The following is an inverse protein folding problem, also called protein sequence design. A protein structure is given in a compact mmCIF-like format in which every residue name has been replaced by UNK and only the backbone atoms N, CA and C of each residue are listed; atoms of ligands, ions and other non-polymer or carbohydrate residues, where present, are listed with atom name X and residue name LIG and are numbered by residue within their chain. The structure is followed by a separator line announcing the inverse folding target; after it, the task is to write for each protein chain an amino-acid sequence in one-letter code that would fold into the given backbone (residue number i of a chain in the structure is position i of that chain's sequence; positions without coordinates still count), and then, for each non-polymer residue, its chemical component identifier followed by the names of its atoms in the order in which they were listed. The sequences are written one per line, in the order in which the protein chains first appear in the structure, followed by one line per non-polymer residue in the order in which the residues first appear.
data_IF_097962861970
#
_entry.id   IF_097962861970
#
_cell.length_a   1.000
_cell.length_b   1.000
_cell.length_c   1.000
_cell.angle_alpha   90.00
_cell.angle_beta   90.00
_cell.angle_gamma   90.00
#
_symmetry.space_group_name_H-M   'P 1'
#
loop_
_entity.id
_entity.type
_entity.pdbx_description
1 polymer ?
#
# COMPACT_ATOMS: atom_id res chain seq x y z
N UNK A 1 -20.63 -10.01 16.96
CA UNK A 1 -20.18 -11.15 16.29
C UNK A 1 -19.80 -10.96 15.29
N UNK A 2 -18.80 -10.47 14.82
CA UNK A 2 -17.70 -10.44 13.50
C UNK A 2 -18.24 -11.31 12.12
N UNK A 3 -17.92 -11.35 10.80
CA UNK A 3 -17.78 -12.61 10.37
C UNK A 3 -16.65 -13.32 10.30
N UNK A 4 -15.79 -12.24 10.82
CA UNK A 4 -14.26 -12.73 10.84
C UNK A 4 -14.06 -13.45 11.94
N UNK A 5 -14.72 -13.27 13.35
CA UNK A 5 -14.82 -13.64 14.92
C UNK A 5 -15.18 -15.29 14.13
N UNK A 6 -16.01 -15.27 13.16
CA UNK A 6 -17.14 -17.01 13.03
C UNK A 6 -15.84 -17.81 12.40
N UNK A 7 -14.95 -16.89 11.46
CA UNK A 7 -13.91 -17.50 10.75
C UNK A 7 -12.50 -17.70 11.35
N UNK A 8 -12.40 -17.62 12.53
CA UNK A 8 -11.38 -17.65 13.31
C UNK A 8 -12.14 -18.59 14.45
N UNK A 9 -13.21 -18.53 15.15
CA UNK A 9 -13.45 -19.43 15.61
C UNK A 9 -14.14 -21.27 14.92
N UNK A 10 -14.34 -21.02 13.60
CA UNK A 10 -14.75 -22.15 13.19
C UNK A 10 -12.67 -22.84 12.54
N UNK A 11 -11.63 -21.91 12.83
CA UNK A 11 -10.33 -21.97 11.67
C UNK A 11 -10.83 -22.60 10.35
N UNK A 12 -11.40 -21.65 10.02
CA UNK A 12 -11.25 -21.84 8.34
C UNK A 12 -10.24 -21.69 7.70
N UNK A 13 -10.08 -22.17 6.65
CA UNK A 13 -9.11 -22.35 6.10
C UNK A 13 -9.15 -21.46 4.54
N UNK A 14 -8.99 -20.28 4.83
CA UNK A 14 -8.92 -19.13 3.62
C UNK A 14 -7.74 -19.27 2.77
N UNK A 15 -7.95 -19.38 1.69
CA UNK A 15 -6.55 -18.88 0.20
C UNK A 15 -6.14 -17.89 0.32
N UNK A 16 -7.65 -16.51 0.57
CA UNK A 16 -7.15 -15.41 0.20
C UNK A 16 -8.11 -14.67 1.16
N UNK A 17 -7.82 -13.20 2.16
CA UNK A 17 -8.36 -12.81 2.72
C UNK A 17 -7.97 -11.55 2.20
N UNK A 18 -9.14 -10.10 1.73
CA UNK A 18 -9.17 -8.83 1.53
C UNK A 18 -10.24 -7.85 2.07
N UNK A 19 -9.39 -7.10 2.71
CA UNK A 19 -9.43 -5.80 3.89
C UNK A 19 -9.38 -4.74 3.15
N UNK A 20 -10.42 -4.17 2.93
CA UNK A 20 -10.54 -3.11 2.44
C UNK A 20 -11.08 -1.46 3.19
N UNK A 21 -10.28 -1.28 4.19
CA UNK A 21 -10.47 -0.02 5.23
C UNK A 21 -10.52 1.08 4.72
N UNK A 22 -11.87 1.61 3.95
CA UNK A 22 -11.88 2.89 3.17
C UNK A 22 -12.86 4.09 3.75
N UNK A 23 -12.63 4.59 4.91
CA UNK A 23 -13.52 5.59 5.55
C UNK A 23 -13.30 6.60 5.02
N UNK A 24 -14.88 7.25 4.71
CA UNK A 24 -14.67 8.85 5.11
C UNK A 24 -15.12 10.02 6.38
N UNK A 25 -15.76 9.04 6.74
CA UNK A 25 -16.58 9.46 8.19
C UNK A 25 -15.41 9.21 9.40
N UNK A 26 -15.15 9.74 10.16
CA UNK A 26 -14.48 9.49 11.53
C UNK A 26 -14.31 8.83 12.36
N UNK A 27 -15.47 7.64 12.33
CA UNK A 27 -16.44 6.77 14.20
C UNK A 27 -16.56 5.67 13.59
N UNK A 28 -15.67 4.50 12.60
CA UNK A 28 -16.07 3.45 12.51
C UNK A 28 -14.99 2.52 14.09
N UNK A 29 -15.47 2.22 15.00
CA UNK A 29 -15.14 1.35 16.06
C UNK A 29 -15.21 -0.15 15.40
N UNK A 30 -15.64 -0.22 13.93
CA UNK A 30 -15.44 -1.49 13.27
C UNK A 30 -14.11 -1.99 12.85
N UNK A 31 -13.28 -0.59 12.70
CA UNK A 31 -11.81 -0.98 12.20
C UNK A 31 -11.10 -0.81 13.51
N UNK A 32 -11.35 -0.58 14.37
CA UNK A 32 -10.28 -1.22 15.55
C UNK A 32 -10.81 -2.62 15.74
N UNK A 33 -11.97 -3.01 15.94
CA UNK A 33 -12.50 -4.24 16.41
C UNK A 33 -11.71 -5.53 15.47
N UNK A 34 -11.39 -5.05 14.00
CA UNK A 34 -10.57 -5.70 13.13
C UNK A 34 -9.53 -5.90 13.12
N UNK A 35 -8.84 -4.80 13.66
CA UNK A 35 -7.48 -4.51 13.78
C UNK A 35 -6.93 -5.61 15.28
N UNK A 36 -8.10 -5.50 16.21
CA UNK A 36 -8.22 -6.22 17.47
C UNK A 36 -7.83 -7.42 17.35
N UNK A 37 -9.07 -8.15 16.57
CA UNK A 37 -9.01 -9.98 16.34
C UNK A 37 -7.97 -9.90 15.20
N UNK A 38 -7.41 -9.20 14.38
CA UNK A 38 -5.93 -9.31 13.69
C UNK A 38 -4.40 -9.63 15.21
N UNK A 39 -4.55 -9.06 15.47
CA UNK A 39 -3.77 -9.12 17.16
C UNK A 39 -3.66 -9.74 17.78
N UNK A 40 -5.06 -9.79 17.93
CA UNK A 40 -5.36 -11.25 18.84
C UNK A 40 -5.53 -12.70 18.30
N UNK A 41 -5.22 -12.83 17.16
CA UNK A 41 -5.49 -14.22 16.21
C UNK A 41 -4.44 -14.10 15.22
N UNK A 42 -2.97 -14.12 15.31
CA UNK A 42 -1.88 -14.22 14.55
C UNK A 42 -1.89 -15.57 14.01
N UNK A 43 -1.89 -16.29 14.45
CA UNK A 43 -1.73 -17.92 14.21
C UNK A 43 -2.82 -18.09 12.90
N UNK A 44 -3.86 -17.41 13.30
CA UNK A 44 -5.24 -17.33 11.94
C UNK A 44 -5.12 -17.17 10.95
N UNK A 45 -4.11 -15.74 10.97
CA UNK A 45 -4.36 -14.97 9.78
C UNK A 45 -2.71 -15.25 9.00
N UNK A 46 -1.52 -15.70 9.53
CA UNK A 46 -0.19 -16.26 9.25
C UNK A 46 -1.12 -17.93 8.24
N UNK A 47 -1.69 -18.37 8.74
CA UNK A 47 -2.27 -19.49 7.59
C UNK A 47 -2.94 -18.87 6.46
N UNK A 48 -3.39 -17.88 6.06
CA UNK A 48 -3.91 -17.30 4.99
C UNK A 48 -2.71 -17.07 3.86
N UNK A 49 -3.01 -17.82 2.84
CA UNK A 49 -1.83 -17.52 1.64
C UNK A 49 -1.71 -16.24 0.72
N UNK A 50 -2.64 -15.55 1.05
CA UNK A 50 -2.75 -13.88 0.34
C UNK A 50 -3.43 -13.02 1.10
N UNK A 51 -2.96 -12.52 2.06
CA UNK A 51 -3.59 -11.18 2.07
C UNK A 51 -3.20 -9.84 1.55
N UNK A 52 -4.32 -8.80 1.70
CA UNK A 52 -4.67 -7.91 0.69
C UNK A 52 -5.14 -7.11 1.52
N UNK A 53 -4.62 -5.75 1.73
CA UNK A 53 -4.74 -5.09 3.29
C UNK A 53 -5.01 -3.32 2.21
N UNK A 54 -6.28 -2.57 2.53
CA UNK A 54 -6.41 -1.28 2.26
C UNK A 54 -6.49 -0.38 2.94
N UNK A 55 -5.59 0.89 3.31
CA UNK A 55 -5.62 1.49 4.27
C UNK A 55 -5.79 2.97 3.40
N UNK A 56 -7.37 3.46 3.08
CA UNK A 56 -7.60 4.70 2.78
C UNK A 56 -8.21 5.69 3.89
N UNK A 57 -7.64 6.50 3.88
CA UNK A 57 -7.91 7.74 4.97
C UNK A 57 -7.96 7.17 6.69
N UNK A 58 -6.58 6.57 6.98
CA UNK A 58 -6.83 6.75 8.34
C UNK A 58 -5.97 7.82 9.10
N UNK A 59 -7.40 8.36 9.34
CA UNK A 59 -6.54 10.32 9.91
C UNK A 59 -6.54 10.03 11.26
N UNK A 60 -6.33 9.34 12.01
CA UNK A 60 -5.89 9.33 13.72
C UNK A 60 -4.45 8.62 13.65
N UNK A 61 -3.82 9.48 14.42
CA UNK A 61 -2.69 8.78 15.18
C UNK A 61 -2.88 7.77 15.89
N UNK A 62 -3.46 7.61 16.46
CA UNK A 62 -3.57 6.07 17.39
C UNK A 62 -3.59 4.54 16.78
N UNK A 63 -4.36 4.20 15.65
CA UNK A 63 -4.70 3.49 14.80
C UNK A 63 -2.93 3.03 13.58
N UNK A 64 -2.17 4.28 13.99
CA UNK A 64 -0.85 3.96 13.09
C UNK A 64 -0.08 2.65 13.67
N UNK A 65 -0.45 2.60 15.48
CA UNK A 65 0.28 1.43 15.80
C UNK A 65 0.07 0.56 15.37
N UNK A 66 -1.30 0.18 15.33
CA UNK A 66 -1.79 -0.61 15.11
C UNK A 66 -1.75 -1.60 14.06
N UNK A 67 -2.11 -0.42 12.82
CA UNK A 67 -1.68 -0.64 11.74
C UNK A 67 -0.04 -1.09 11.25
N UNK A 68 0.76 -0.45 12.03
CA UNK A 68 2.62 -1.30 12.02
C UNK A 68 2.68 -2.39 12.46
N UNK A 69 1.82 -2.52 13.31
CA UNK A 69 2.04 -4.22 14.09
C UNK A 69 1.10 -5.06 13.23
N UNK A 70 0.30 -4.93 12.76
CA UNK A 70 -0.54 -5.89 11.77
C UNK A 70 0.23 -6.16 10.53
N UNK A 71 1.09 -5.09 9.76
CA UNK A 71 1.98 -5.39 8.78
C UNK A 71 3.16 -6.25 9.24
N UNK A 72 3.52 -5.39 10.35
CA UNK A 72 5.00 -6.80 11.31
C UNK A 72 4.56 -8.30 11.49
N UNK A 73 3.34 -8.30 11.68
CA UNK A 73 2.68 -9.85 12.18
C UNK A 73 2.28 -10.69 10.55
N UNK A 74 2.21 -9.85 9.81
CA UNK A 74 1.78 -10.88 8.36
C UNK A 74 2.93 -10.76 7.05
N UNK A 75 4.00 -12.07 7.60
CA UNK A 75 4.75 -12.63 6.73
C UNK A 75 4.44 -13.13 5.36
N UNK A 76 2.81 -13.07 4.66
CA UNK A 76 2.32 -13.43 3.85
C UNK A 76 1.68 -12.50 3.04
N UNK A 77 1.63 -10.92 2.84
CA UNK A 77 1.22 -9.99 2.78
C UNK A 77 1.74 -9.87 0.98
N UNK A 78 0.93 -9.95 0.15
CA UNK A 78 0.41 -9.69 -1.35
C UNK A 78 0.27 -8.72 -1.79
N UNK A 79 -0.73 -8.09 -1.21
CA UNK A 79 -0.85 -6.45 -1.91
C UNK A 79 -1.25 -5.56 -0.50
N UNK A 80 -0.82 -4.51 -0.98
CA UNK A 80 -1.37 -3.73 -0.07
C UNK A 80 -1.48 -2.30 -0.67
N UNK A 81 -2.96 -1.62 -0.34
CA UNK A 81 -3.18 -0.52 -1.26
C UNK A 81 -3.13 1.01 -0.05
N UNK A 82 -2.45 2.18 -0.20
CA UNK A 82 -2.46 2.96 0.38
C UNK A 82 -3.17 4.31 -0.02
N UNK A 83 -3.45 4.69 0.79
CA UNK A 83 -4.50 6.15 0.62
C UNK A 83 -4.39 6.96 0.88
N UNK A 84 -4.72 8.34 0.39
CA UNK A 84 -4.15 9.89 1.14
C UNK A 84 -3.46 9.72 2.09
N UNK A 85 -3.38 9.78 3.68
CA UNK A 85 -2.46 10.22 4.81
C UNK A 85 -1.87 8.97 4.96
N UNK A 86 -1.79 7.30 4.47
CA UNK A 86 -1.50 6.40 5.05
C UNK A 86 0.24 5.85 4.79
N UNK A 87 0.51 6.60 3.51
CA UNK A 87 1.92 6.36 3.35
C UNK A 87 3.16 6.73 3.80
N UNK A 88 3.33 8.05 4.20
CA UNK A 88 4.07 8.15 5.51
C UNK A 88 4.15 7.20 6.37
N UNK A 89 3.37 6.59 6.90
CA UNK A 89 3.27 5.46 7.74
C UNK A 89 4.10 4.26 7.48
N UNK A 90 3.39 3.71 6.42
CA UNK A 90 3.93 2.87 5.75
C UNK A 90 5.27 2.54 5.33
N UNK A 91 5.81 4.29 4.84
CA UNK A 91 7.13 4.39 4.63
C UNK A 91 8.08 4.24 5.81
N UNK A 92 7.78 4.96 7.12
CA UNK A 92 8.29 4.56 8.28
C UNK A 92 8.34 3.32 8.79
N UNK A 93 7.10 2.23 8.96
CA UNK A 93 7.97 1.13 8.89
C UNK A 93 8.56 0.33 8.41
N UNK A 94 8.60 0.68 6.83
CA UNK A 94 9.76 -0.50 6.05
C UNK A 94 11.32 0.35 6.41
N UNK A 95 11.37 1.37 6.50
CA UNK A 95 12.32 2.11 7.27
C UNK A 95 13.16 1.74 8.53
N UNK A 96 12.12 1.12 8.88
CA UNK A 96 12.62 0.19 10.61
C UNK A 96 13.40 -0.68 10.48
N UNK A 97 14.64 -0.80 11.16
CA UNK A 97 15.07 -1.73 11.14
C UNK A 97 15.10 -2.75 11.66
N UNK A 98 13.73 -3.10 12.48
CA UNK A 98 13.08 -4.04 12.64
C UNK A 98 12.20 -4.50 11.94
N UNK A 99 12.02 -3.91 10.29
CA UNK A 99 11.43 -4.90 9.37
C UNK A 99 12.20 -5.82 8.53
N UNK A 100 12.71 -6.70 9.59
CA UNK A 100 13.52 -8.34 9.29
C UNK A 100 11.99 -8.73 9.11
N UNK A 101 12.07 -9.33 7.49
CA UNK A 101 11.83 -10.40 7.28
C UNK A 101 11.01 -10.99 6.31
N UNK A 102 9.64 -10.19 5.78
CA UNK A 102 9.55 -11.13 4.43
C UNK A 102 8.92 -10.25 3.24
N UNK A 103 9.93 -10.64 2.08
CA UNK A 103 9.59 -10.40 0.88
C UNK A 103 8.18 -10.90 0.01
N UNK A 104 7.54 -11.44 0.75
CA UNK A 104 6.41 -11.71 0.13
C UNK A 104 5.09 -10.79 -0.73
N UNK A 105 5.40 -9.37 -0.47
CA UNK A 105 5.04 -8.22 -0.86
C UNK A 105 4.92 -7.87 -2.55
N UNK A 106 4.33 -8.67 -3.55
CA UNK A 106 4.17 -7.97 -5.09
C UNK A 106 3.53 -7.14 -5.32
N UNK A 107 2.73 -6.48 -5.33
CA UNK A 107 1.94 -5.72 -5.12
C UNK A 107 1.86 -4.41 -4.25
N UNK A 108 2.22 -2.99 -4.51
CA UNK A 108 1.67 -1.76 -4.22
C UNK A 108 0.47 -1.17 -5.46
N UNK A 109 -0.33 -0.48 -4.30
CA UNK A 109 -1.36 0.73 -4.91
C UNK A 109 -0.87 1.99 -4.54
N UNK A 110 -0.54 2.68 -4.96
CA UNK A 110 -1.10 4.42 -4.25
C UNK A 110 -1.81 4.64 -4.77
N UNK A 111 -3.15 5.33 -4.06
CA UNK A 111 -4.15 5.91 -3.94
C UNK A 111 -4.20 7.22 -3.78
N UNK A 112 -4.90 8.33 -4.51
CA UNK A 112 -4.75 9.74 -3.37
C UNK A 112 -4.09 9.94 -3.12
N UNK A 113 -2.61 9.78 -3.08
CA UNK A 113 -1.09 9.91 -2.34
C UNK A 113 -0.82 11.30 -3.28
N UNK A 114 -0.39 11.92 -1.90
CA UNK A 114 0.41 13.08 -2.37
C UNK A 114 1.90 12.67 -2.19
N UNK A 115 2.40 13.10 -3.22
CA UNK A 115 4.28 12.51 -3.15
C UNK A 115 4.80 13.99 -2.59
N UNK A 116 4.33 15.29 -2.31
CA UNK A 116 4.97 16.53 -2.32
C UNK A 116 5.87 16.40 -0.92
N UNK A 117 7.09 16.35 -0.49
CA UNK A 117 8.05 15.92 0.79
C UNK A 117 8.38 15.12 1.01
N UNK A 118 7.80 13.56 0.48
CA UNK A 118 8.51 12.32 0.43
C UNK A 118 9.65 11.87 0.15
N UNK A 119 10.42 11.63 1.20
CA UNK A 119 12.14 11.54 0.91
C UNK A 119 12.28 10.49 1.26
N UNK A 120 13.50 9.68 0.78
CA UNK A 120 14.07 8.51 1.34
C UNK A 120 13.03 6.94 0.13
N UNK A 121 12.09 7.47 -0.54
CA UNK A 121 11.64 6.31 -1.77
C UNK A 121 12.40 5.63 -1.76
N UNK A 122 13.34 5.76 -2.22
CA UNK A 122 15.06 5.24 -2.93
C UNK A 122 14.79 3.71 -2.06
N UNK A 123 14.90 3.85 -0.93
CA UNK A 123 15.89 3.20 0.33
C UNK A 123 14.77 1.99 0.39
N UNK A 124 12.98 2.71 0.60
CA UNK A 124 11.84 1.70 0.45
C UNK A 124 12.12 0.76 -0.69
N UNK A 125 12.03 0.50 -1.92
CA UNK A 125 11.95 0.14 -2.77
C UNK A 125 13.07 -1.12 -2.86
N UNK A 126 14.14 -0.37 -2.47
CA UNK A 126 15.22 -1.42 -2.18
C UNK A 126 15.65 -2.58 -1.17
N UNK A 127 14.15 -2.24 0.26
CA UNK A 127 14.08 -3.33 1.03
C UNK A 127 13.15 -4.19 0.56
N UNK A 128 12.00 -3.66 -0.80
CA UNK A 128 11.12 -4.64 -1.49
C UNK A 128 11.71 -5.47 -2.25
N UNK A 129 12.29 -6.62 -2.11
CA UNK A 129 12.68 -7.80 -3.40
C UNK A 129 11.65 -8.18 -3.69
N UNK A 130 10.42 -8.63 -3.27
CA UNK A 130 9.48 -9.45 -3.70
C UNK A 130 8.45 -8.57 -5.02
N UNK A 131 8.91 -6.84 -5.07
CA UNK A 131 7.83 -6.47 -5.43
C UNK A 131 7.94 -6.42 -6.93
N UNK A 132 6.94 -6.81 -7.53
CA UNK A 132 6.19 -7.16 -9.26
C UNK A 132 6.13 -5.92 -9.38
N UNK A 133 5.04 -5.62 -8.88
CA UNK A 133 4.15 -4.74 -9.91
C UNK A 133 3.45 -3.21 -8.52
N UNK A 134 3.82 -2.11 -9.49
CA UNK A 134 3.22 -0.91 -8.74
C UNK A 134 1.90 0.05 -9.48
N UNK A 135 1.16 0.29 -8.98
CA UNK A 135 0.04 1.05 -9.45
C UNK A 135 -0.19 2.03 -8.97
N UNK A 136 -0.67 3.34 -9.71
CA UNK A 136 0.04 5.11 -9.58
C UNK A 136 -1.95 5.45 -9.77
N UNK A 137 -2.70 5.57 -9.24
CA UNK A 137 -3.94 5.76 -9.36
C UNK A 137 -4.60 7.43 -8.47
N UNK A 138 -4.99 8.04 -9.05
CA UNK A 138 -5.35 9.28 -9.01
C UNK A 138 -4.61 10.13 -7.64
N UNK A 139 -3.09 9.91 -7.74
CA UNK A 139 -2.33 10.81 -6.59
C UNK A 139 -2.32 11.93 -7.26
N UNK A 140 -2.59 13.11 -6.42
CA UNK A 140 -2.63 14.30 -6.14
C UNK A 140 -1.37 15.03 -7.31
N UNK A 141 0.00 14.49 -7.67
CA UNK A 141 1.22 15.03 -8.30
C UNK A 141 2.10 13.97 -8.19
N UNK A 142 2.51 13.46 -9.76
CA UNK A 142 3.62 12.87 -9.64
C UNK A 142 5.25 14.16 -9.55
N UNK A 143 5.30 14.71 -8.38
CA UNK A 143 5.98 15.98 -8.18
C UNK A 143 7.53 15.40 -8.94
N UNK A 144 8.36 16.20 -9.00
CA UNK A 144 9.84 16.11 -9.93
C UNK A 144 10.62 15.09 -8.50
N UNK A 145 10.31 15.37 -7.33
CA UNK A 145 11.16 14.66 -6.05
C UNK A 145 10.72 13.17 -6.44
N UNK A 146 9.42 12.63 -6.57
CA UNK A 146 9.01 11.27 -6.82
C UNK A 146 10.05 10.61 -7.70
N UNK A 147 9.75 11.51 -8.83
CA UNK A 147 10.33 10.58 -10.29
C UNK A 147 11.38 11.09 -10.41
N UNK A 148 12.17 11.95 -10.22
CA UNK A 148 13.47 11.58 -9.61
C UNK A 148 14.43 10.37 -8.81
N UNK A 149 13.32 10.13 -8.06
CA UNK A 149 13.89 9.03 -6.64
C UNK A 149 13.40 7.70 -7.80
N UNK A 150 12.61 7.60 -8.13
CA UNK A 150 12.10 6.19 -8.48
C UNK A 150 12.61 5.87 -9.94
N UNK A 151 12.81 6.58 -11.05
CA UNK A 151 13.85 6.45 -12.50
C UNK A 151 15.29 5.83 -12.12
N UNK A 152 15.45 6.38 -10.76
CA UNK A 152 17.30 5.91 -10.37
C UNK A 152 17.23 4.54 -9.93
N UNK A 153 16.15 3.88 -9.60
CA UNK A 153 16.14 2.94 -9.23
C UNK A 153 16.53 1.60 -9.82
N UNK A 154 17.20 1.08 -9.84
CA UNK A 154 17.72 -0.37 -10.27
C UNK A 154 16.58 -1.81 -10.34
N UNK A 155 15.92 -1.66 -9.41
CA UNK A 155 14.99 -2.81 -8.90
C UNK A 155 14.16 -3.32 -10.34
N UNK A 156 13.81 -4.47 -10.54
CA UNK A 156 13.51 -4.54 -11.61
C UNK A 156 11.91 -5.10 -11.06
N UNK A 157 10.95 -3.78 -10.43
CA UNK A 157 9.42 -3.69 -10.83
C UNK A 157 9.02 -3.19 -12.03
N UNK A 158 7.36 -3.32 -12.23
CA UNK A 158 6.67 -2.80 -13.23
C UNK A 158 6.08 -1.50 -12.51
N UNK A 159 5.80 -0.64 -13.06
CA UNK A 159 4.54 0.29 -13.32
C UNK A 159 2.92 -0.37 -14.27
N UNK A 160 2.17 -0.68 -13.54
CA UNK A 160 1.57 -1.61 -14.09
C UNK A 160 -0.27 -0.31 -14.42
N UNK A 161 -0.32 0.56 -13.60
CA UNK A 161 -1.28 0.95 -14.02
C UNK A 161 -0.78 2.83 -13.61
N UNK A 162 -0.94 3.41 -14.62
CA UNK A 162 -0.63 5.12 -14.10
C UNK A 162 -2.54 5.81 -14.39
N UNK A 163 -3.21 6.19 -13.29
CA UNK A 163 -4.27 6.85 -13.72
C UNK A 163 -4.19 8.35 -12.93
N UNK A 164 -4.20 9.36 -13.22
CA UNK A 164 -4.32 10.32 -12.88
C UNK A 164 -5.49 11.88 -12.93
N UNK A 165 -5.49 12.28 -11.64
CA UNK A 165 -6.98 12.87 -11.07
C UNK A 165 -7.01 14.23 -12.05
N UNK A 166 -7.38 15.27 -11.42
CA UNK A 166 -7.72 16.51 -11.88
C UNK A 166 -6.64 17.42 -11.63
N UNK A 167 -6.75 18.27 -13.05
CA UNK A 167 -5.62 19.49 -12.80
C UNK A 167 -3.90 18.65 -12.95
N UNK A 168 -4.00 17.45 -13.72
CA UNK A 168 -2.90 16.82 -14.18
C UNK A 168 -2.48 17.71 -15.32
N UNK A 169 -1.10 17.87 -15.07
CA UNK A 169 -0.33 18.71 -16.15
C UNK A 169 0.64 17.96 -16.76
N UNK A 170 1.21 17.93 -18.00
CA UNK A 170 1.82 16.74 -18.61
C UNK A 170 3.88 17.82 -18.37
N UNK A 171 4.64 17.22 -17.66
CA UNK A 171 5.87 17.91 -17.93
C UNK A 171 7.19 17.17 -18.19
N UNK A 172 8.14 17.42 -18.51
CA UNK A 172 9.07 17.09 -18.54
C UNK A 172 9.61 15.22 -17.83
N UNK A 173 9.13 15.66 -16.79
CA UNK A 173 9.10 14.51 -15.73
C UNK A 173 8.43 13.73 -16.22
N UNK A 174 6.80 13.49 -16.21
CA UNK A 174 6.20 12.72 -16.89
C UNK A 174 6.97 11.91 -17.97
N UNK A 175 7.53 12.64 -19.28
CA UNK A 175 8.11 12.16 -20.14
C UNK A 175 9.16 11.43 -19.73
N UNK A 176 9.82 11.36 -18.70
CA UNK A 176 10.99 10.77 -18.16
C UNK A 176 10.43 9.85 -17.51
N UNK A 177 9.59 9.78 -16.92
CA UNK A 177 8.59 8.17 -16.11
C UNK A 177 8.03 7.50 -16.97
N UNK A 178 7.41 7.73 -18.08
CA UNK A 178 7.32 7.14 -19.18
C UNK A 178 8.21 6.28 -20.04
N UNK A 179 9.18 7.04 -19.98
CA UNK A 179 10.25 6.73 -20.80
C UNK A 179 10.62 5.24 -20.08
N UNK A 180 10.61 5.52 -18.78
CA UNK A 180 11.40 4.30 -17.53
C UNK A 180 10.11 3.33 -17.18
N UNK A 181 9.22 3.30 -16.97
CA UNK A 181 7.85 2.57 -17.02
C UNK A 181 7.21 2.18 -17.92
N UNK A 182 6.80 2.99 -19.26
CA UNK A 182 6.10 2.84 -20.19
C UNK A 182 5.90 1.56 -21.07
N UNK A 183 7.09 0.75 -21.32
CA UNK A 183 6.65 -0.61 -22.01
C UNK A 183 6.49 -1.58 -21.12
N UNK A 184 5.83 -1.56 -19.64
CA UNK A 184 4.94 -2.59 -18.88
C UNK A 184 3.55 -1.70 -18.34
N UNK A 185 3.14 -0.96 -18.75
CA UNK A 185 2.04 -0.11 -18.58
C UNK A 185 0.66 -0.95 -19.10
N UNK A 186 -0.07 -1.53 -18.46
CA UNK A 186 -1.22 -2.44 -18.87
C UNK A 186 -2.65 -1.73 -19.01
N UNK A 187 -2.42 -0.19 -17.70
CA UNK A 187 -3.55 0.56 -17.80
C UNK A 187 -3.04 1.88 -17.65
N UNK A 188 -4.20 2.72 -18.31
CA UNK A 188 -3.90 4.19 -18.02
C UNK A 188 -5.09 4.70 -18.34
N UNK A 189 -5.11 6.22 -17.96
CA UNK A 189 -6.72 6.68 -17.53
C UNK A 189 -6.54 8.07 -16.68
N UNK A 190 -7.27 9.22 -17.08
CA UNK A 190 -7.60 10.41 -16.29
C UNK A 190 -9.28 10.59 -16.05
N UNK A 191 -9.35 11.20 -14.85
CA UNK A 191 -10.38 11.22 -14.47
C UNK A 191 -10.63 13.13 -14.37
N UNK A 192 -11.82 13.38 -15.21
CA UNK A 192 -12.05 14.63 -15.47
C UNK A 192 -13.20 14.67 -14.53
N UNK A 193 -13.13 16.05 -13.78
CA UNK A 193 -14.18 16.40 -13.16
C UNK A 193 -15.53 17.92 -13.82
#
# INVERSE_FOLDING_TARGET
MSLIQIFIENEVKLHTLDIQITNYNCYDSYIDDILDLMLENPNFFHKIKNLKVCFINSSYNDHNNRISQIINLHQNLKKIILGYKSFPLYQSLLLSNDYNRTNTLNTIVFYHINFNGIINLNKVFEQLNGLESVHIIYCYSLCAGFIKQIIKLTKPFKVKSLYFGENFQIDEYIHLFLQKFGDYMENFGFRFG
#
